data_IF_817772511574
#
_entry.id   IF_817772511574
#
_cell.length_a   1.000
_cell.length_b   1.000
_cell.length_c   1.000
_cell.angle_alpha   90.00
_cell.angle_beta   90.00
_cell.angle_gamma   90.00
#
_symmetry.space_group_name_H-M   'P 1'
#
loop_
_entity.id
_entity.type
_entity.pdbx_description
1 polymer ?
#
# COMPACT_ATOMS: atom_id res chain seq x y z
N UNK A 1 3.20 55.12 -4.34
CA UNK A 1 2.63 53.99 -5.65
C UNK A 1 4.23 53.13 -5.62
N UNK A 2 5.12 53.25 -5.28
CA UNK A 2 5.94 52.01 -4.81
C UNK A 2 5.65 50.86 -4.20
N UNK A 3 4.80 50.92 -3.16
CA UNK A 3 4.26 49.97 -2.04
C UNK A 3 3.58 48.99 -3.23
N UNK A 4 2.37 49.27 -4.12
CA UNK A 4 1.57 48.81 -5.62
C UNK A 4 2.64 47.70 -6.42
N UNK A 5 3.41 48.80 -6.88
CA UNK A 5 4.67 48.30 -7.82
C UNK A 5 4.98 46.36 -7.26
N UNK A 6 5.28 46.99 -6.55
CA UNK A 6 6.53 45.56 -5.28
C UNK A 6 4.98 44.34 -5.52
N UNK A 7 3.91 44.43 -4.65
CA UNK A 7 2.77 43.87 -4.53
C UNK A 7 2.20 43.34 -5.94
N UNK A 8 2.50 43.98 -6.60
CA UNK A 8 1.77 43.39 -8.53
C UNK A 8 3.18 42.43 -8.88
N UNK A 9 4.33 42.88 -8.38
CA UNK A 9 5.85 41.50 -8.98
C UNK A 9 5.30 40.38 -8.29
N UNK A 10 5.17 40.80 -6.73
CA UNK A 10 5.22 39.73 -6.27
C UNK A 10 4.18 38.58 -6.76
N UNK A 11 2.96 38.94 -6.76
CA UNK A 11 1.66 38.19 -7.83
C UNK A 11 1.71 37.75 -8.54
N UNK A 12 2.43 38.31 -9.62
CA UNK A 12 3.18 37.90 -11.23
C UNK A 12 4.23 36.74 -10.68
N UNK A 13 5.10 36.76 -9.79
CA UNK A 13 5.64 35.51 -9.88
C UNK A 13 5.20 34.47 -8.81
N UNK A 14 4.42 34.52 -8.08
CA UNK A 14 3.54 34.11 -7.31
C UNK A 14 2.34 33.14 -8.08
N UNK A 15 2.27 33.27 -9.20
CA UNK A 15 0.72 33.01 -9.89
C UNK A 15 1.71 31.96 -10.88
N UNK A 16 2.92 32.59 -10.94
CA UNK A 16 3.80 31.23 -12.23
C UNK A 16 4.25 30.15 -11.33
N UNK A 17 4.58 30.56 -10.30
CA UNK A 17 5.40 29.75 -9.44
C UNK A 17 4.25 28.34 -8.34
N UNK A 18 3.32 28.64 -8.15
CA UNK A 18 2.11 27.89 -7.74
C UNK A 18 1.66 26.48 -8.51
N UNK A 19 1.42 26.98 -9.89
CA UNK A 19 1.18 25.91 -11.02
C UNK A 19 2.26 24.96 -11.09
N UNK A 20 3.91 25.34 -10.87
CA UNK A 20 5.19 24.08 -10.79
C UNK A 20 5.14 23.71 -9.85
N UNK A 21 4.96 24.32 -8.76
CA UNK A 21 5.26 23.51 -7.40
C UNK A 21 3.99 22.71 -6.92
N UNK A 22 3.27 22.90 -7.10
CA UNK A 22 1.80 21.60 -7.22
C UNK A 22 2.13 20.27 -8.56
N UNK A 23 2.96 20.32 -9.57
CA UNK A 23 3.06 19.12 -10.29
C UNK A 23 4.04 18.77 -9.52
N UNK A 24 5.17 19.64 -8.87
CA UNK A 24 6.77 18.86 -8.31
C UNK A 24 6.05 18.17 -7.15
N UNK A 25 5.28 19.11 -6.58
CA UNK A 25 4.81 18.07 -5.20
C UNK A 25 4.15 16.86 -5.44
N UNK A 26 3.13 16.64 -6.74
CA UNK A 26 2.70 15.28 -6.76
C UNK A 26 3.71 14.23 -7.45
N UNK A 27 4.80 14.79 -8.14
CA UNK A 27 5.89 13.78 -8.32
C UNK A 27 7.01 13.39 -7.08
N UNK A 28 7.12 14.21 -6.11
CA UNK A 28 7.83 13.93 -4.96
C UNK A 28 6.69 12.73 -4.22
N UNK A 29 5.46 12.97 -4.03
CA UNK A 29 4.75 12.15 -3.28
C UNK A 29 4.87 10.45 -4.19
N UNK A 30 5.00 11.00 -5.29
CA UNK A 30 4.81 9.55 -6.50
C UNK A 30 6.33 8.58 -6.05
N UNK A 31 7.45 9.41 -6.04
CA UNK A 31 9.01 9.00 -5.62
C UNK A 31 8.96 8.72 -4.41
N UNK A 32 8.38 9.21 -3.24
CA UNK A 32 8.63 8.53 -2.06
C UNK A 32 7.50 7.18 -1.79
N UNK A 33 5.97 7.53 -2.70
CA UNK A 33 5.39 6.10 -2.58
C UNK A 33 6.51 4.75 -2.93
N UNK A 34 6.91 5.35 -4.36
CA UNK A 34 7.95 4.16 -5.06
C UNK A 34 9.13 3.60 -3.98
N UNK A 35 9.38 4.54 -3.15
CA UNK A 35 10.89 4.10 -1.88
C UNK A 35 10.11 3.79 -1.33
N UNK A 36 8.73 3.72 -0.43
CA UNK A 36 8.30 3.14 0.53
C UNK A 36 7.87 1.39 0.31
N UNK A 37 7.57 1.25 -1.23
CA UNK A 37 7.29 -0.35 -1.57
C UNK A 37 8.32 -0.69 -1.59
N UNK A 38 9.62 -0.07 -2.49
CA UNK A 38 10.97 -0.85 -2.72
C UNK A 38 11.12 -1.18 -1.06
N UNK A 39 10.95 -0.70 -0.42
CA UNK A 39 11.24 -0.77 1.30
C UNK A 39 10.68 -2.07 1.45
N UNK A 40 9.82 -2.09 1.16
CA UNK A 40 8.60 -3.47 1.64
C UNK A 40 9.17 -4.36 0.62
N UNK A 41 9.15 -4.21 -0.73
CA UNK A 41 10.06 -5.30 -1.41
C UNK A 41 11.26 -5.77 -0.93
N UNK A 42 12.23 -5.16 -0.51
CA UNK A 42 13.53 -5.73 0.47
C UNK A 42 13.01 -6.07 1.43
N UNK A 43 12.01 -5.56 2.66
CA UNK A 43 11.52 -6.17 3.59
C UNK A 43 11.19 -7.90 3.74
N UNK A 44 10.38 -7.77 2.16
CA UNK A 44 10.27 -9.44 2.38
C UNK A 44 11.21 -9.99 1.85
N UNK A 45 12.03 -9.30 1.28
CA UNK A 45 13.32 -10.41 0.89
C UNK A 45 14.01 -11.07 2.27
N UNK A 46 14.30 -9.86 2.92
CA UNK A 46 15.08 -10.21 4.12
C UNK A 46 14.44 -11.50 4.69
N UNK A 47 13.22 -11.09 4.85
CA UNK A 47 12.35 -11.72 6.27
C UNK A 47 12.42 -13.26 5.41
N UNK A 48 12.18 -13.50 4.16
CA UNK A 48 11.88 -14.78 3.22
C UNK A 48 14.00 -15.62 3.63
N UNK A 49 14.55 -14.68 3.46
CA UNK A 49 15.61 -15.14 3.80
C UNK A 49 16.47 -16.04 5.02
N UNK A 50 15.51 -14.97 5.90
CA UNK A 50 15.18 -15.72 7.74
C UNK A 50 14.30 -16.57 7.85
N UNK A 51 13.67 -16.85 7.29
CA UNK A 51 12.42 -17.98 7.68
C UNK A 51 12.22 -18.99 6.65
N UNK A 52 13.26 -19.55 6.35
CA UNK A 52 13.24 -20.76 5.33
C UNK A 52 12.40 -20.84 3.92
N UNK A 53 12.73 -19.43 3.44
CA UNK A 53 12.09 -19.36 1.92
C UNK A 53 10.33 -18.70 2.19
N UNK A 54 9.92 -18.71 3.35
CA UNK A 54 8.70 -18.66 3.56
C UNK A 54 7.84 -17.29 3.53
N UNK A 55 7.07 -16.54 2.61
CA UNK A 55 6.62 -15.73 3.03
C UNK A 55 6.70 -15.09 3.88
N UNK A 56 6.01 -13.87 4.55
CA UNK A 56 5.47 -13.06 5.66
C UNK A 56 3.86 -13.28 5.91
N UNK A 57 3.53 -13.83 6.70
CA UNK A 57 2.06 -14.33 6.71
C UNK A 57 1.50 -15.45 8.09
N UNK A 58 0.90 -15.62 8.08
CA UNK A 58 -0.64 -15.71 7.18
C UNK A 58 -1.29 -13.67 7.63
N UNK A 59 -1.04 -13.09 6.02
CA UNK A 59 -1.96 -11.89 6.42
C UNK A 59 -2.97 -11.54 5.55
N UNK A 60 -3.50 -10.15 6.54
CA UNK A 60 -4.84 -9.77 5.69
C UNK A 60 -4.07 -9.01 4.27
N UNK A 61 -5.43 -8.92 3.42
CA UNK A 61 -4.87 -8.58 1.82
C UNK A 61 -4.52 -6.86 1.83
N UNK A 62 -4.59 -6.31 2.95
CA UNK A 62 -4.58 -4.58 3.19
C UNK A 62 -3.60 -4.19 3.85
N UNK A 63 -2.94 -3.18 3.49
CA UNK A 63 -1.85 -2.41 4.31
C UNK A 63 -2.38 -1.13 4.92
N UNK A 64 -2.76 -0.74 5.97
CA UNK A 64 -3.39 0.03 6.84
C UNK A 64 -2.13 1.36 6.72
N UNK A 65 -2.31 2.64 7.00
CA UNK A 65 -1.45 3.81 7.63
C UNK A 65 -1.27 3.40 9.12
N UNK A 66 -1.15 2.64 9.85
CA UNK A 66 -0.98 2.27 10.90
C UNK A 66 -1.15 0.98 11.78
N UNK A 67 -0.58 0.38 12.85
CA UNK A 67 -1.16 -1.07 12.88
C UNK A 67 -1.21 -0.90 14.29
N UNK A 68 -1.98 -1.85 15.35
CA UNK A 68 -1.96 -2.21 16.87
C UNK A 68 -1.49 -3.67 17.19
N UNK A 69 -1.62 -4.01 18.77
CA UNK A 69 -1.47 -4.93 19.31
C UNK A 69 -2.90 -6.08 18.34
N UNK A 70 -3.90 -5.51 18.47
CA UNK A 70 -4.84 -6.41 17.93
C UNK A 70 -4.97 -6.81 16.99
N UNK A 71 -4.09 -6.22 15.88
CA UNK A 71 -3.99 -6.82 14.18
C UNK A 71 -2.64 -7.03 13.59
N UNK A 72 -2.19 -8.37 14.26
CA UNK A 72 -1.22 -8.90 14.39
C UNK A 72 -1.21 -9.55 12.89
N UNK A 73 -1.90 -9.69 12.26
CA UNK A 73 -1.94 -10.18 10.89
C UNK A 73 -1.94 -9.25 10.07
N UNK A 74 -1.66 -8.04 10.11
CA UNK A 74 -1.41 -7.37 8.51
C UNK A 74 -0.25 -7.86 8.25
N UNK A 75 0.32 -7.42 6.96
CA UNK A 75 2.09 -7.34 6.50
C UNK A 75 2.80 -6.64 7.53
N UNK A 76 2.85 -5.63 7.27
CA UNK A 76 3.63 -4.20 8.09
C UNK A 76 4.10 -5.56 9.55
N UNK A 77 3.06 -5.56 10.73
CA UNK A 77 3.39 -6.72 11.53
C UNK A 77 4.61 -7.68 11.79
N UNK A 78 4.52 -8.42 10.28
CA UNK A 78 5.71 -9.55 9.96
C UNK A 78 7.01 -8.37 10.07
N UNK A 79 7.16 -7.43 9.43
CA UNK A 79 7.87 -7.20 8.22
C UNK A 79 8.85 -5.59 9.19
N UNK A 80 7.98 -5.62 10.77
CA UNK A 80 8.15 -4.05 11.53
C UNK A 80 9.85 -4.30 11.84
N UNK A 81 10.14 -5.22 11.96
CA UNK A 81 12.01 -5.25 12.33
C UNK A 81 12.76 -4.85 11.47
N UNK A 82 12.27 -5.44 9.86
CA UNK A 82 12.93 -4.78 8.66
C UNK A 82 12.53 -3.43 8.02
N UNK A 83 11.78 -3.19 8.44
CA UNK A 83 10.71 -1.29 8.03
C UNK A 83 11.33 -0.29 9.16
N UNK A 84 11.83 -0.90 10.30
CA UNK A 84 12.45 0.14 11.60
C UNK A 84 11.16 0.54 12.19
N UNK A 85 10.36 -0.38 11.84
CA UNK A 85 8.63 -0.11 12.72
C UNK A 85 8.66 -0.14 14.37
N UNK A 86 8.04 0.57 15.19
CA UNK A 86 8.08 -0.09 16.79
C UNK A 86 7.23 -0.55 16.41
N UNK A 87 7.38 -1.50 17.54
CA UNK A 87 6.32 -2.26 18.31
C UNK A 87 4.72 -1.67 18.42
N UNK A 88 4.12 -2.27 18.09
CA UNK A 88 2.51 -2.37 18.15
C UNK A 88 2.37 -1.88 19.39
N UNK A 89 1.28 -0.68 19.46
CA UNK A 89 0.83 0.04 20.91
C UNK A 89 -0.10 -1.17 21.16
N UNK A 90 -0.05 -0.74 22.98
CA UNK A 90 -1.22 -1.74 23.24
C UNK A 90 -2.19 -0.98 23.49
N UNK A 91 -2.59 -0.01 23.08
CA UNK A 91 -3.75 0.58 23.31
C UNK A 91 -4.21 0.80 21.66
N UNK A 92 -5.93 0.50 21.69
CA UNK A 92 -6.77 1.04 20.30
C UNK A 92 -6.48 2.34 19.54
N UNK A 93 -5.29 2.76 19.58
CA UNK A 93 -4.58 3.95 19.01
C UNK A 93 -4.37 3.72 17.26
N UNK A 94 -5.35 3.43 16.48
CA UNK A 94 -5.32 3.17 15.08
C UNK A 94 -5.16 4.71 14.70
N UNK A 95 -4.52 5.53 15.13
CA UNK A 95 -4.75 6.80 14.99
C UNK A 95 -2.88 7.11 14.58
N UNK A 96 -2.13 6.27 14.64
CA UNK A 96 -0.62 6.14 14.26
C UNK A 96 -0.06 5.75 12.76
N UNK A 97 -0.15 6.93 11.99
CA UNK A 97 0.11 7.23 10.81
C UNK A 97 1.67 6.78 10.32
N UNK A 98 2.68 5.37 10.42
CA UNK A 98 3.67 5.48 9.84
C UNK A 98 3.63 5.93 8.65
N UNK A 99 4.98 6.77 8.25
CA UNK A 99 5.20 7.47 7.15
C UNK A 99 6.03 6.08 5.95
N UNK A 100 6.58 5.48 6.77
CA UNK A 100 7.52 4.38 6.05
C UNK A 100 6.46 3.19 4.97
N UNK A 101 5.64 3.36 5.53
CA UNK A 101 4.24 2.13 4.94
C UNK A 101 3.21 2.64 4.79
N UNK A 102 2.89 3.92 4.26
CA UNK A 102 1.79 4.51 4.13
C UNK A 102 2.26 6.14 2.68
N UNK A 103 1.33 5.62 1.46
CA UNK A 103 1.74 6.43 0.56
C UNK A 103 1.15 7.93 0.96
N UNK A 104 2.28 8.88 0.67
CA UNK A 104 1.81 10.29 1.13
C UNK A 104 0.66 11.25 0.50
N UNK A 105 0.43 10.64 -0.94
CA UNK A 105 -0.65 10.73 -1.75
C UNK A 105 -2.18 10.72 -1.30
N UNK A 106 -2.22 9.57 -0.72
CA UNK A 106 -3.49 8.58 -0.05
C UNK A 106 -3.63 9.80 1.44
N UNK A 107 -2.79 10.12 2.02
CA UNK A 107 -3.74 10.89 3.02
C UNK A 107 -4.00 12.34 2.69
N UNK A 108 -3.96 12.44 1.68
CA UNK A 108 -4.62 13.61 1.20
C UNK A 108 -6.05 13.68 1.32
N UNK A 109 -6.67 12.49 1.47
CA UNK A 109 -8.05 12.24 1.19
C UNK A 109 -8.35 12.18 2.52
N UNK A 110 -9.57 12.91 2.88
CA UNK A 110 -10.03 13.47 4.28
C UNK A 110 -10.43 12.13 5.07
N UNK A 111 -10.47 11.35 6.38
CA UNK A 111 -11.09 10.37 7.04
C UNK A 111 -12.62 11.16 7.13
N UNK A 112 -13.75 10.25 7.15
CA UNK A 112 -14.74 10.75 7.25
C UNK A 112 -14.95 11.12 8.38
N UNK A 113 -15.87 12.26 8.70
CA UNK A 113 -15.36 12.79 10.37
C UNK A 113 -16.53 12.11 11.46
N UNK A 114 -17.05 10.93 11.17
CA UNK A 114 -17.54 10.24 11.78
C UNK A 114 -16.41 9.08 12.39
N UNK A 115 -15.23 9.03 12.03
CA UNK A 115 -14.31 8.11 12.68
C UNK A 115 -13.29 8.46 13.39
N UNK A 116 -13.18 7.70 14.29
CA UNK A 116 -11.97 8.26 15.51
C UNK A 116 -10.72 7.20 15.11
N UNK A 117 -10.81 6.83 14.18
CA UNK A 117 -9.58 6.03 13.81
C UNK A 117 -9.38 5.86 12.76
N UNK A 118 -8.16 6.18 12.09
CA UNK A 118 -7.88 6.08 10.88
C UNK A 118 -7.43 5.22 10.45
N UNK A 119 -8.46 4.97 9.27
CA UNK A 119 -8.18 3.09 8.92
C UNK A 119 -8.13 3.27 7.72
N UNK A 120 -7.33 4.20 6.83
CA UNK A 120 -6.91 4.79 5.34
C UNK A 120 -6.35 3.44 5.42
N UNK A 121 -6.60 2.98 3.71
CA UNK A 121 -5.37 1.56 3.27
C UNK A 121 -4.76 2.30 2.24
N UNK A 122 -3.19 1.84 2.18
CA UNK A 122 -2.40 2.92 1.19
C UNK A 122 -1.81 1.93 0.18
N UNK A 123 -1.88 0.46 1.00
CA UNK A 123 -1.41 -0.25 0.03
C UNK A 123 -1.95 -1.84 -0.42
N UNK A 124 -2.44 -2.28 -1.50
CA UNK A 124 -3.02 -4.00 -1.36
C UNK A 124 -1.62 -5.19 -1.74
N UNK A 125 -2.03 -6.15 -0.61
CA UNK A 125 -0.86 -7.11 -1.22
C UNK A 125 -1.76 -7.73 -2.22
N UNK A 126 -0.91 -8.93 -3.11
CA UNK A 126 -1.74 -9.87 -4.15
C UNK A 126 -2.42 -11.19 -3.25
N UNK A 127 -3.80 -10.94 -2.78
CA UNK A 127 -4.70 -11.78 -2.45
C UNK A 127 -4.65 -13.14 -2.88
N UNK A 128 -4.52 -14.08 -4.40
CA UNK A 128 -4.24 -14.54 -5.21
C UNK A 128 -3.98 -14.44 -6.09
N UNK A 129 -2.21 -16.15 -7.13
CA UNK A 129 -1.86 -15.73 -7.90
C UNK A 129 -3.03 -16.07 -8.85
N UNK A 130 -3.90 -17.12 -8.64
CA UNK A 130 -4.84 -17.81 -9.69
C UNK A 130 -6.26 -17.45 -8.44
N UNK A 131 -7.08 -16.54 -9.46
CA UNK A 131 -8.20 -16.10 -8.20
C UNK A 131 -8.88 -17.88 -8.33
N UNK A 132 -8.89 -18.58 -8.89
CA UNK A 132 -9.89 -20.15 -8.90
C UNK A 132 -8.78 -20.70 -8.05
N UNK A 133 -7.41 -20.55 -7.43
CA UNK A 133 -7.11 -21.22 -6.42
C UNK A 133 -6.75 -20.77 -5.18
N UNK A 134 -7.27 -20.64 -4.20
CA UNK A 134 -7.19 -20.40 -3.06
C UNK A 134 -6.04 -20.45 -2.06
N UNK A 135 -5.65 -21.51 -2.45
CA UNK A 135 -3.66 -22.10 -1.73
C UNK A 135 -2.52 -21.12 -2.64
N UNK A 136 -3.15 -20.39 -3.98
CA UNK A 136 -2.25 -19.64 -4.44
C UNK A 136 -1.88 -18.15 -4.00
N UNK A 137 -2.29 -17.84 -2.51
CA UNK A 137 -2.31 -16.92 -1.76
C UNK A 137 -0.49 -16.50 -1.55
N UNK A 138 0.22 -15.60 -1.41
CA UNK A 138 1.73 -15.03 -1.63
C UNK A 138 1.91 -14.95 0.17
N UNK A 139 0.76 -14.24 0.69
CA UNK A 139 0.97 -14.17 2.22
C UNK A 139 0.09 -15.04 3.32
N UNK A 140 -0.52 -16.15 2.59
CA UNK A 140 -1.70 -17.08 3.17
C UNK A 140 -2.66 -15.90 3.45
N UNK A 141 -3.84 -16.64 4.35
CA UNK A 141 -4.65 -15.54 5.15
C UNK A 141 -5.19 -16.73 6.09
N UNK A 142 -5.53 -15.52 7.42
CA UNK A 142 -5.67 -15.47 8.77
C UNK A 142 -6.48 -15.99 9.10
N UNK A 143 -8.03 -15.67 8.40
CA UNK A 143 -9.27 -15.68 9.00
C UNK A 143 -9.61 -17.10 8.53
N UNK A 144 -10.79 -18.03 9.56
CA UNK A 144 -11.34 -19.52 9.09
C UNK A 144 -12.58 -19.58 8.46
N UNK A 145 -13.63 -18.81 8.67
CA UNK A 145 -14.36 -18.73 7.89
C UNK A 145 -15.22 -17.53 7.51
N UNK A 146 -13.88 -16.92 6.55
CA UNK A 146 -14.75 -15.75 5.55
C UNK A 146 -15.79 -16.29 4.58
N UNK A 147 -16.58 -15.39 4.39
CA UNK A 147 -17.45 -15.70 2.97
C UNK A 147 -16.91 -15.75 2.05
N UNK A 148 -16.87 -16.99 1.54
CA UNK A 148 -16.14 -17.33 -0.57
C UNK A 148 -14.72 -18.21 0.11
N UNK A 149 -14.19 -18.08 1.17
CA UNK A 149 -12.97 -18.71 1.33
C UNK A 149 -13.21 -20.03 2.35
N UNK A 150 -13.03 -20.79 1.35
CA UNK A 150 -13.46 -21.94 2.46
C UNK A 150 -12.22 -22.57 2.78
N UNK A 151 -11.80 -23.24 4.61
CA UNK A 151 -11.00 -24.09 4.48
C UNK A 151 -9.35 -23.19 4.73
N UNK A 152 -9.91 -22.27 5.70
CA UNK A 152 -8.55 -21.21 6.40
C UNK A 152 -8.09 -22.04 7.42
N UNK A 153 -6.93 -21.54 8.05
CA UNK A 153 -5.90 -20.90 7.37
C UNK A 153 -4.84 -21.03 6.41
N UNK A 154 -5.15 -20.29 5.57
CA UNK A 154 -3.90 -20.36 4.41
C UNK A 154 -2.90 -20.13 4.70
N UNK A 155 -1.56 -20.96 4.64
CA UNK A 155 0.04 -20.84 5.27
C UNK A 155 0.17 -20.18 4.00
N UNK A 156 1.44 -19.08 4.44
CA UNK A 156 2.44 -18.84 3.37
C UNK A 156 2.67 -19.25 2.44
N UNK A 157 3.23 -19.08 1.16
CA UNK A 157 4.09 -19.82 0.50
C UNK A 157 5.24 -19.75 0.56
N UNK A 158 6.28 -20.30 -0.01
CA UNK A 158 8.10 -20.11 -0.32
C UNK A 158 8.00 -19.26 -1.67
N UNK A 159 9.05 -18.33 -1.28
CA UNK A 159 8.91 -17.61 -2.32
C UNK A 159 9.54 -18.04 -3.57
N UNK A 160 10.05 -19.01 -3.20
CA UNK A 160 10.54 -20.00 -5.17
C UNK A 160 9.43 -20.68 -5.08
N UNK A 161 8.54 -21.21 -5.09
CA UNK A 161 7.10 -21.66 -5.18
C UNK A 161 6.54 -20.68 -6.28
N UNK A 162 6.96 -19.29 -5.67
CA UNK A 162 6.04 -18.29 -6.76
C UNK A 162 6.12 -18.81 -8.24
N UNK A 163 7.16 -19.01 -8.67
CA UNK A 163 7.81 -18.93 -10.05
C UNK A 163 7.43 -20.53 -10.46
N UNK A 164 6.27 -21.29 -9.83
CA UNK A 164 5.30 -22.00 -10.47
C UNK A 164 4.02 -21.77 -10.93
N UNK A 165 3.49 -20.75 -10.24
CA UNK A 165 2.62 -20.22 -10.71
C UNK A 165 2.73 -18.85 -11.89
N UNK A 166 3.66 -18.08 -11.72
CA UNK A 166 4.05 -17.16 -12.49
C UNK A 166 5.51 -16.40 -11.36
N UNK A 167 6.28 -15.98 -13.12
CA UNK A 167 7.36 -15.41 -12.57
C UNK A 167 7.85 -14.00 -11.54
N UNK A 168 8.33 -13.95 -10.17
CA UNK A 168 8.53 -13.22 -9.09
C UNK A 168 8.57 -11.96 -9.85
N UNK A 169 9.30 -11.86 -11.21
CA UNK A 169 9.26 -10.38 -11.56
C UNK A 169 7.94 -9.60 -12.41
N UNK A 170 7.00 -10.95 -12.87
CA UNK A 170 5.79 -10.43 -13.07
C UNK A 170 4.62 -10.42 -12.32
N UNK A 171 5.04 -10.86 -11.14
CA UNK A 171 3.79 -11.12 -9.80
C UNK A 171 3.90 -9.83 -9.04
N UNK A 172 2.73 -8.67 -8.35
CA UNK A 172 3.46 -7.83 -7.82
C UNK A 172 3.24 -8.44 -6.56
N UNK A 173 3.74 -7.89 -5.16
CA UNK A 173 3.65 -8.07 -3.98
C UNK A 173 2.35 -7.29 -3.76
N UNK A 174 3.04 -6.02 -3.30
CA UNK A 174 1.91 -4.59 -2.91
C UNK A 174 1.67 -4.05 -3.74
N UNK A 175 0.59 -3.35 -4.02
CA UNK A 175 0.38 -2.12 -4.74
C UNK A 175 -0.37 -0.96 -4.08
N UNK A 176 -0.52 0.10 -4.99
CA UNK A 176 -1.08 0.98 -4.62
C UNK A 176 -3.06 0.31 -4.56
N UNK A 177 -3.55 1.28 -3.76
CA UNK A 177 -5.28 0.73 -3.83
C UNK A 177 -6.04 1.90 -4.10
N UNK A 178 -6.62 1.72 -5.12
CA UNK A 178 -8.05 2.56 -5.06
C UNK A 178 -9.27 1.93 -5.37
N UNK A 179 -10.56 2.90 -5.56
CA UNK A 179 -11.79 2.21 -5.78
C UNK A 179 -11.98 2.19 -6.92
N UNK A 180 -11.50 2.43 -8.18
CA UNK A 180 -11.29 2.23 -9.45
C UNK A 180 -11.04 0.44 -9.85
N UNK A 181 -10.02 0.56 -8.87
CA UNK A 181 -9.80 -0.87 -9.45
C UNK A 181 -10.51 -2.20 -7.80
N UNK A 182 -10.36 -1.83 -6.90
CA UNK A 182 -10.56 -2.39 -5.83
C UNK A 182 -12.04 -2.81 -4.90
N UNK A 183 -12.93 -1.21 -5.69
CA UNK A 183 -14.39 -1.36 -5.16
C UNK A 183 -14.97 -2.55 -5.14
N UNK A 184 -14.99 -3.39 -6.05
CA UNK A 184 -16.02 -4.20 -5.27
C UNK A 184 -15.25 -5.33 -4.30
N UNK A 185 -14.16 -5.45 -3.95
CA UNK A 185 -13.53 -6.37 -3.13
C UNK A 185 -13.54 -5.63 -1.78
N UNK A 186 -13.66 -4.77 -1.17
CA UNK A 186 -13.26 -3.92 -0.28
C UNK A 186 -14.46 -3.25 0.39
N UNK A 187 -15.35 -3.71 0.25
CA UNK A 187 -17.17 -3.05 1.00
C UNK A 187 -16.82 -2.71 2.39
N UNK A 188 -16.06 -3.42 3.09
CA UNK A 188 -15.62 -3.22 4.34
C UNK A 188 -15.02 -1.58 4.47
N UNK A 189 -14.57 -1.27 3.56
CA UNK A 189 -13.25 -0.10 3.80
C UNK A 189 -13.33 0.78 2.87
N UNK A 190 -14.54 0.89 1.99
CA UNK A 190 -15.07 1.62 1.09
C UNK A 190 -14.91 2.84 1.31
N UNK A 191 -15.24 3.85 2.56
CA UNK A 191 -14.86 5.08 2.95
C UNK A 191 -12.98 5.33 3.42
N UNK A 192 -12.17 4.73 3.34
CA UNK A 192 -11.06 5.13 3.87
C UNK A 192 -9.88 4.45 2.51
N UNK A 193 -10.66 4.32 1.11
CA UNK A 193 -9.23 4.31 0.39
C UNK A 193 -10.16 5.32 -1.33
N UNK A 194 -9.04 6.06 -1.71
CA UNK A 194 -9.20 6.65 -2.29
C UNK A 194 -10.32 6.21 -3.59
N UNK A 195 -11.14 7.45 -4.09
CA UNK A 195 -12.16 6.89 -5.06
C UNK A 195 -11.25 6.82 -6.35
N UNK A 196 -10.25 7.33 -6.54
CA UNK A 196 -9.12 7.46 -7.78
C UNK A 196 -7.72 7.12 -7.28
N UNK A 197 -7.41 6.35 -8.74
CA UNK A 197 -5.41 6.04 -8.52
C UNK A 197 -4.88 8.09 -7.75
N UNK A 198 -4.43 7.49 -6.77
CA UNK A 198 -3.65 8.54 -5.96
C UNK A 198 -2.31 9.76 -6.81
N UNK A 199 -1.72 8.68 -7.16
CA UNK A 199 -0.95 9.62 -8.66
C UNK A 199 -0.72 9.83 -10.40
N UNK A 200 -2.45 10.35 -10.07
CA UNK A 200 -2.67 10.50 -11.53
C UNK A 200 -4.11 9.55 -11.44
N UNK A 201 -4.49 9.92 -13.04
CA UNK A 201 -6.23 9.37 -12.92
C UNK A 201 -6.19 7.87 -13.78
N UNK A 202 -4.99 7.34 -13.67
CA UNK A 202 -5.04 5.73 -13.88
C UNK A 202 -3.19 5.49 -13.37
N UNK A 203 -2.79 6.30 -13.01
CA UNK A 203 -1.08 5.92 -12.57
C UNK A 203 -1.16 5.04 -10.67
N UNK A 204 -0.42 4.06 -10.81
CA UNK A 204 -0.28 2.99 -9.83
C UNK A 204 0.95 2.85 -9.91
N UNK A 205 1.64 2.65 -8.44
CA UNK A 205 2.64 2.09 -8.24
C UNK A 205 2.81 0.68 -7.64
N UNK A 206 3.10 0.11 -8.10
CA UNK A 206 3.92 -1.60 -7.36
C UNK A 206 5.09 -1.79 -7.27
N UNK A 207 4.94 -3.02 -5.89
CA UNK A 207 6.62 -3.49 -6.00
C UNK A 207 6.05 -4.84 -6.04
N UNK A 208 6.81 -5.95 -6.75
CA UNK A 208 6.79 -6.98 -7.42
C UNK A 208 7.57 -8.14 -5.81
N UNK A 209 7.73 -9.21 -6.21
CA UNK A 209 8.32 -10.34 -5.21
C UNK A 209 9.68 -10.38 -5.78
N UNK A 210 9.95 -9.89 -6.71
CA UNK A 210 11.86 -9.85 -7.18
C UNK A 210 12.26 -8.32 -6.11
N UNK A 211 11.40 -7.33 -5.53
CA UNK A 211 11.77 -6.72 -4.92
C UNK A 211 12.09 -4.91 -5.93
N UNK A 212 11.91 -5.36 -7.16
CA UNK A 212 11.60 -4.43 -8.37
C UNK A 212 10.41 -3.23 -8.61
N UNK A 213 10.67 -1.90 -8.60
CA UNK A 213 9.21 -1.31 -8.88
C UNK A 213 8.62 -0.66 -9.70
N UNK A 214 8.01 -0.40 -10.03
CA UNK A 214 7.03 -0.22 -11.21
C UNK A 214 6.42 1.12 -11.15
N UNK A 215 5.95 2.30 -12.01
CA UNK A 215 4.82 2.63 -12.28
C UNK A 215 3.98 2.21 -13.20
N UNK A 216 2.44 2.13 -13.48
CA UNK A 216 1.94 1.23 -13.96
C UNK A 216 0.59 2.08 -14.64
N UNK A 217 0.33 2.07 -15.63
CA UNK A 217 -0.80 2.40 -16.44
C UNK A 217 -2.07 1.31 -16.86
N UNK A 218 -3.38 1.81 -15.91
CA UNK A 218 -4.73 0.96 -16.72
C UNK A 218 -4.68 -0.67 -15.88
N UNK A 219 -4.90 -1.78 -16.40
CA UNK A 219 -5.27 -2.65 -15.26
C UNK A 219 -4.57 -3.81 -15.56
N UNK A 220 -4.59 -3.91 -17.22
CA UNK A 220 -3.68 -4.79 -17.58
C UNK A 220 -2.37 -6.11 -17.17
N UNK A 221 -1.62 -5.13 -16.03
CA UNK A 221 -1.14 -6.07 -15.20
C UNK A 221 -1.52 -6.60 -14.47
N UNK A 222 -2.72 -6.84 -13.73
CA UNK A 222 -3.43 -7.26 -12.59
C UNK A 222 -3.98 -8.74 -13.07
N UNK A 223 -3.54 -8.92 -14.15
CA UNK A 223 -3.73 -10.60 -15.05
C UNK A 223 -2.73 -11.40 -14.93
#
# INVERSE_FOLDING_TARGET
>A
MELLVVIAIIAILAALLLPVLSGARARACQAQCLNNLKQFGLAIQLYTGENDDVLPGPALVQVPTGYNADHLTLLPFYLRHYLALPDPPLTNLLSLVWPAITCPAQIRYPIPSDETIDRRVTYRDKSAILPSDPGSRPFGYPLTNFPGIPGSPYKPLKLSALSSYNSPSRTYALRDVDMQLDGGAVVYWSTVISPQAVHGSDLRNAVFFDAHTESMRGTNWLK
#
